data_IF_072805059973
#
_entry.id   IF_072805059973
#
_cell.length_a   1.000
_cell.length_b   1.000
_cell.length_c   1.000
_cell.angle_alpha   90.00
_cell.angle_beta   90.00
_cell.angle_gamma   90.00
#
_symmetry.space_group_name_H-M   'P 1'
#
loop_
_entity.id
_entity.type
_entity.pdbx_description
1 polymer ?
#
# COMPACT_ATOMS: atom_id res chain seq x y z
N UNK A 1 -15.55 -10.46 -0.73
CA UNK A 1 -15.81 -9.86 -1.72
C UNK A 1 -16.43 -8.07 -1.68
N UNK A 2 -15.88 -7.62 -1.91
CA UNK A 2 -16.49 -5.85 -2.21
C UNK A 2 -17.95 -5.89 -3.13
N UNK A 3 -18.54 -5.04 -2.74
CA UNK A 3 -19.83 -4.83 -3.65
C UNK A 3 -19.59 -3.15 -3.62
N UNK A 4 -20.25 -2.81 -4.46
CA UNK A 4 -20.65 -1.45 -4.56
C UNK A 4 -21.89 -0.91 -4.57
N UNK A 5 -22.62 -0.49 -3.16
CA UNK A 5 -24.16 -0.46 -2.90
C UNK A 5 -24.93 -0.16 -3.91
N UNK A 6 -24.78 0.96 -5.04
CA UNK A 6 -25.37 1.23 -6.26
C UNK A 6 -25.38 0.69 -7.61
N UNK A 7 -24.62 -0.42 -7.24
CA UNK A 7 -23.92 -1.74 -8.64
C UNK A 7 -23.76 -3.18 -7.85
N UNK A 8 -24.88 -3.90 -7.00
CA UNK A 8 -24.49 -5.06 -6.54
C UNK A 8 -24.29 -6.35 -7.12
N UNK A 9 -24.28 -6.01 -8.41
CA UNK A 9 -24.41 -7.45 -9.43
C UNK A 9 -22.78 -7.21 -9.59
N UNK A 10 -21.71 -6.15 -9.39
CA UNK A 10 -20.40 -6.71 -10.00
C UNK A 10 -19.65 -6.49 -8.37
N UNK A 11 -19.13 -7.98 -7.76
CA UNK A 11 -18.82 -8.02 -6.83
C UNK A 11 -17.01 -8.76 -7.16
N UNK A 12 -16.13 -7.87 -6.15
CA UNK A 12 -14.79 -8.13 -6.68
C UNK A 12 -14.11 -8.56 -5.19
N UNK A 13 -12.72 -9.08 -5.16
CA UNK A 13 -11.87 -9.69 -4.21
C UNK A 13 -10.67 -9.88 -3.98
N UNK A 14 -9.80 -9.64 -3.71
CA UNK A 14 -8.28 -9.88 -3.63
C UNK A 14 -8.42 -11.46 -2.68
N UNK A 15 -8.13 -12.64 -3.00
CA UNK A 15 -8.14 -14.06 -2.53
C UNK A 15 -6.48 -14.37 -2.36
N UNK A 16 -6.11 -14.80 -0.97
CA UNK A 16 -5.19 -15.29 -0.78
C UNK A 16 -4.68 -16.80 -1.59
N UNK A 17 -4.36 -17.15 -2.28
CA UNK A 17 -3.86 -18.33 -3.03
C UNK A 17 -3.54 -19.59 -1.84
N UNK A 18 -3.15 -19.76 -1.43
CA UNK A 18 -3.47 -20.78 -0.48
C UNK A 18 -4.24 -21.01 0.63
N UNK A 19 -5.03 -20.37 1.11
CA UNK A 19 -5.96 -20.45 1.54
C UNK A 19 -7.62 -20.23 0.78
N UNK A 20 -7.36 -20.18 -0.65
CA UNK A 20 -8.54 -19.44 -0.88
C UNK A 20 -9.35 -18.61 -0.49
N UNK A 21 -8.67 -18.01 0.46
CA UNK A 21 -9.86 -16.92 1.28
C UNK A 21 -10.05 -15.45 0.81
N UNK A 22 -10.76 -14.74 1.04
CA UNK A 22 -10.89 -13.74 0.76
C UNK A 22 -9.71 -13.25 1.77
N UNK A 23 -8.97 -11.47 1.43
CA UNK A 23 -8.26 -11.16 2.29
C UNK A 23 -9.16 -10.36 2.91
N UNK A 24 -8.90 -9.92 4.51
CA UNK A 24 -9.58 -8.88 5.12
C UNK A 24 -10.06 -7.58 4.62
N UNK A 25 -10.85 -7.21 4.53
CA UNK A 25 -11.31 -5.67 3.70
C UNK A 25 -11.83 -4.56 5.11
N UNK A 26 -11.25 -3.39 5.09
CA UNK A 26 -11.06 -2.81 5.75
C UNK A 26 -11.86 -1.36 5.04
N UNK A 27 -12.40 -0.36 5.94
CA UNK A 27 -12.78 0.94 4.77
C UNK A 27 -11.42 1.81 4.85
N UNK A 28 -11.79 2.43 3.79
CA UNK A 28 -10.13 3.41 3.14
C UNK A 28 -10.81 5.04 3.42
N UNK A 29 -10.12 5.35 4.45
CA UNK A 29 -10.64 7.02 4.70
C UNK A 29 -10.59 8.64 4.14
N UNK A 30 -9.19 7.34 3.00
CA UNK A 30 -8.33 8.21 2.11
C UNK A 30 -8.33 7.57 1.04
N UNK A 31 -9.30 7.44 0.16
CA UNK A 31 -9.37 6.50 -1.06
C UNK A 31 -8.48 6.94 -2.05
N UNK A 32 -7.75 6.22 -2.93
CA UNK A 32 -6.50 6.41 -3.66
C UNK A 32 -7.18 7.41 -5.11
N UNK A 33 -6.15 8.98 -4.65
CA UNK A 33 -7.23 10.02 -6.04
C UNK A 33 -6.38 9.38 -7.10
N UNK A 34 -5.63 8.57 -7.72
CA UNK A 34 -4.67 8.65 -8.99
C UNK A 34 -5.11 7.30 -9.36
N UNK A 35 -5.96 7.39 -10.31
CA UNK A 35 -6.33 6.30 -11.16
C UNK A 35 -4.79 5.58 -12.02
N UNK A 36 -4.96 4.33 -11.99
CA UNK A 36 -3.65 3.71 -13.05
C UNK A 36 -4.15 4.37 -14.57
N UNK A 37 -5.74 4.06 -15.02
CA UNK A 37 -5.66 4.08 -16.05
C UNK A 37 -7.37 5.54 -16.30
N UNK A 38 -6.26 6.17 -17.22
CA UNK A 38 -7.23 7.05 -17.96
C UNK A 38 -8.87 6.95 -18.01
N UNK A 39 -9.37 7.80 -17.37
CA UNK A 39 -11.00 8.30 -17.66
C UNK A 39 -11.93 8.38 -16.25
N UNK A 40 -13.31 8.14 -16.53
CA UNK A 40 -14.35 8.06 -14.88
C UNK A 40 -14.82 7.40 -15.08
N UNK A 41 -15.18 6.85 -13.58
CA UNK A 41 -15.79 5.75 -13.53
C UNK A 41 -17.52 6.11 -12.94
N UNK A 42 -18.42 5.39 -13.17
CA UNK A 42 -19.93 6.16 -13.01
C UNK A 42 -19.87 5.41 -11.29
N UNK A 43 -19.27 4.21 -10.86
CA UNK A 43 -19.17 3.61 -9.81
C UNK A 43 -17.80 3.73 -9.30
N UNK A 44 -17.20 3.89 -8.15
CA UNK A 44 -15.97 3.35 -7.33
C UNK A 44 -15.65 3.22 -5.79
N UNK A 45 -15.52 2.09 -5.41
CA UNK A 45 -15.19 1.74 -3.85
C UNK A 45 -13.88 1.76 -3.86
N UNK A 46 -13.19 1.81 -2.61
CA UNK A 46 -11.54 1.96 -2.16
C UNK A 46 -11.97 0.89 -0.68
N UNK A 47 -10.88 0.09 -0.55
CA UNK A 47 -11.01 -0.71 0.33
C UNK A 47 -9.42 -1.06 0.77
N UNK A 48 -9.64 -0.93 2.40
CA UNK A 48 -8.03 -1.38 2.55
C UNK A 48 -7.97 -3.00 2.93
N UNK A 49 -6.82 -3.71 1.87
CA UNK A 49 -6.41 -5.00 2.47
C UNK A 49 -5.21 -5.22 3.13
N UNK A 50 -5.22 -6.16 3.99
CA UNK A 50 -3.87 -7.07 4.65
C UNK A 50 -3.44 -7.92 3.82
N UNK A 51 -1.87 -7.01 4.06
CA UNK A 51 -0.98 -7.75 2.83
C UNK A 51 -0.05 -8.35 3.76
N UNK A 52 0.37 -9.98 3.68
CA UNK A 52 1.39 -10.56 4.37
C UNK A 52 2.86 -11.11 3.60
N UNK A 53 3.70 -11.37 3.71
CA UNK A 53 5.24 -10.89 2.60
C UNK A 53 5.17 -12.22 2.07
N UNK A 54 6.15 -12.62 0.60
CA UNK A 54 5.82 -13.42 0.15
C UNK A 54 4.45 -14.14 0.20
N UNK A 55 3.20 -13.60 -0.04
CA UNK A 55 2.42 -14.35 -0.15
C UNK A 55 1.67 -14.23 -1.07
N UNK A 56 1.42 -15.42 -2.37
CA UNK A 56 0.53 -15.46 -3.34
C UNK A 56 -0.92 -14.82 -3.22
N UNK A 57 -1.58 -14.03 -4.08
CA UNK A 57 -2.81 -13.58 -4.30
C UNK A 57 -3.31 -13.75 -5.39
N UNK A 58 -4.41 -13.81 -5.64
CA UNK A 58 -5.53 -12.99 -6.93
C UNK A 58 -6.53 -12.38 -6.84
N UNK A 59 -7.03 -11.92 -8.01
CA UNK A 59 -8.35 -11.28 -7.97
C UNK A 59 -9.49 -12.08 -8.32
N UNK A 60 -10.41 -11.73 -7.71
CA UNK A 60 -11.63 -12.94 -7.78
C UNK A 60 -12.41 -11.85 -8.18
N UNK A 61 -13.48 -12.17 -9.02
CA UNK A 61 -14.43 -11.56 -9.27
C UNK A 61 -15.97 -12.25 -9.74
N UNK A 62 -17.00 -11.79 -9.56
CA UNK A 62 -18.28 -12.54 -9.78
C UNK A 62 -19.55 -11.17 -10.34
N UNK A 63 -19.70 -11.27 -11.30
CA UNK A 63 -20.76 -10.46 -12.14
C UNK A 63 -22.40 -11.51 -12.59
N UNK A 64 -23.53 -10.59 -11.75
CA UNK A 64 -24.85 -11.21 -12.09
C UNK A 64 -25.29 -11.01 -13.26
N UNK A 65 -25.78 -10.94 -14.02
CA UNK A 65 -26.76 -10.56 -15.03
C UNK A 65 -28.51 -10.46 -15.19
N UNK A 66 -28.43 -10.06 -13.93
CA UNK A 66 -29.32 -9.70 -13.59
C UNK A 66 -29.89 -8.05 -14.39
N UNK A 67 -28.84 -7.15 -15.18
CA UNK A 67 -28.75 -6.06 -15.87
C UNK A 67 -28.92 -5.91 -17.21
N UNK A 68 -29.24 -7.50 -17.88
CA UNK A 68 -28.73 -7.70 -19.32
C UNK A 68 -27.65 -7.25 -20.07
N UNK A 69 -26.60 -7.26 -19.57
CA UNK A 69 -25.31 -6.72 -19.78
C UNK A 69 -24.31 -7.42 -21.22
N UNK A 70 -25.26 -8.95 -21.48
CA UNK A 70 -24.82 -9.97 -22.06
C UNK A 70 -26.06 -10.08 -23.65
N UNK A 71 -25.27 -10.01 -24.42
CA UNK A 71 -26.28 -9.79 -25.43
C UNK A 71 -25.59 -10.22 -27.31
N UNK A 72 -25.37 -11.33 -27.33
CA UNK A 72 -24.53 -11.65 -28.79
C UNK A 72 -23.16 -11.33 -28.46
N UNK A 73 -22.45 -9.95 -28.58
CA UNK A 73 -21.17 -10.21 -28.72
C UNK A 73 -20.79 -8.50 -27.73
N UNK A 74 -21.88 -8.51 -27.67
CA UNK A 74 -21.88 -7.13 -26.15
C UNK A 74 -21.53 -8.19 -24.78
N UNK A 75 -21.11 -7.37 -24.30
CA UNK A 75 -20.18 -7.86 -22.89
C UNK A 75 -19.31 -7.13 -21.60
N UNK A 76 -18.86 -7.61 -20.98
CA UNK A 76 -17.97 -6.49 -20.19
C UNK A 76 -16.71 -7.25 -20.37
N UNK A 77 -15.76 -5.86 -19.98
CA UNK A 77 -13.89 -6.47 -19.70
C UNK A 77 -13.82 -6.15 -18.21
N UNK A 78 -12.95 -6.94 -17.49
CA UNK A 78 -12.79 -6.72 -16.40
C UNK A 78 -11.40 -6.73 -16.36
N UNK A 79 -10.19 -5.54 -15.99
CA UNK A 79 -9.01 -4.78 -16.01
C UNK A 79 -8.77 -4.84 -15.49
N UNK A 80 -7.53 -5.56 -15.09
CA UNK A 80 -6.87 -5.66 -13.49
C UNK A 80 -5.21 -4.55 -13.60
N UNK A 81 -5.13 -3.90 -12.47
CA UNK A 81 -3.82 -3.05 -12.72
C UNK A 81 -3.33 -3.26 -10.83
N UNK A 82 -2.19 -3.38 -11.29
CA UNK A 82 -1.24 -3.80 -9.74
C UNK A 82 -0.04 -2.34 -9.62
N UNK A 83 0.09 -2.16 -8.99
CA UNK A 83 0.97 -0.53 -8.50
C UNK A 83 0.99 -0.09 -9.52
N UNK A 84 0.21 0.62 -10.56
CA UNK A 84 0.36 1.29 -11.93
C UNK A 84 0.15 0.98 -13.00
N UNK A 85 0.37 -0.68 -12.73
CA UNK A 85 0.72 -1.48 -14.53
C UNK A 85 -0.53 -2.17 -14.65
N UNK A 86 -0.84 -2.52 -15.98
CA UNK A 86 -1.84 -2.93 -16.37
C UNK A 86 -1.67 -4.67 -16.54
N UNK A 87 -2.06 -5.83 -15.88
CA UNK A 87 -1.50 -7.06 -15.81
C UNK A 87 -2.15 -7.63 -16.69
N UNK A 88 -3.42 -7.61 -16.81
CA UNK A 88 -4.06 -8.93 -17.24
C UNK A 88 -5.57 -8.24 -17.66
N UNK A 89 -6.20 -8.28 -18.94
CA UNK A 89 -8.02 -8.07 -19.15
C UNK A 89 -8.85 -9.82 -18.96
N UNK A 90 -10.02 -9.71 -18.60
CA UNK A 90 -11.15 -10.85 -19.11
C UNK A 90 -12.07 -10.40 -19.77
N UNK A 91 -12.59 -10.79 -20.90
CA UNK A 91 -13.69 -10.64 -21.53
C UNK A 91 -14.76 -11.46 -20.93
N UNK A 92 -15.89 -10.65 -20.34
CA UNK A 92 -16.75 -11.42 -19.57
C UNK A 92 -17.64 -11.24 -21.00
N UNK A 93 -18.25 -12.13 -21.80
CA UNK A 93 -19.05 -12.74 -22.61
C UNK A 93 -20.36 -13.66 -21.97
N UNK A 94 -21.79 -13.61 -22.97
CA UNK A 94 -22.83 -14.32 -22.76
C UNK A 94 -22.15 -16.20 -22.50
N UNK A 95 -21.65 -16.15 -23.37
CA UNK A 95 -21.18 -17.67 -23.16
C UNK A 95 -20.45 -17.81 -21.58
N UNK A 96 -19.63 -17.03 -21.50
CA UNK A 96 -19.63 -17.37 -20.33
C UNK A 96 -20.62 -17.66 -18.56
N UNK A 97 -21.61 -17.25 -19.32
CA UNK A 97 -22.19 -17.47 -18.14
C UNK A 97 -22.79 -18.73 -17.68
N UNK A 98 -22.99 -18.88 -15.93
CA UNK A 98 -23.44 -20.42 -15.76
C UNK A 98 -24.17 -19.75 -14.53
N UNK A 99 -26.00 -20.44 -14.97
CA UNK A 99 -27.25 -20.18 -13.69
C UNK A 99 -27.10 -18.09 -13.53
N UNK A 100 -26.99 -17.76 -14.62
CA UNK A 100 -26.91 -16.16 -14.80
C UNK A 100 -25.88 -15.50 -14.11
N UNK A 101 -24.75 -15.99 -13.58
CA UNK A 101 -23.34 -15.79 -12.96
C UNK A 101 -22.00 -15.53 -14.27
N UNK A 102 -20.99 -14.48 -14.09
CA UNK A 102 -19.80 -14.88 -14.76
C UNK A 102 -18.90 -14.83 -13.26
N UNK A 103 -18.55 -15.90 -12.94
CA UNK A 103 -17.10 -16.26 -11.66
C UNK A 103 -16.23 -16.25 -12.49
N UNK A 104 -15.08 -15.55 -12.52
CA UNK A 104 -13.83 -15.92 -12.96
C UNK A 104 -12.66 -15.42 -12.26
N UNK A 105 -11.33 -15.47 -12.42
CA UNK A 105 -10.21 -14.93 -11.63
C UNK A 105 -8.76 -14.40 -12.55
N UNK A 106 -8.16 -13.18 -12.13
CA UNK A 106 -6.93 -13.01 -12.72
C UNK A 106 -5.80 -13.43 -11.97
N UNK A 107 -5.12 -14.37 -11.75
CA UNK A 107 -4.19 -14.85 -11.00
C UNK A 107 -2.53 -14.30 -11.28
N UNK A 108 -2.69 -13.77 -12.35
CA UNK A 108 -1.10 -13.40 -12.53
C UNK A 108 -1.08 -12.97 -14.41
N UNK A 109 0.68 -12.69 -14.86
CA UNK A 109 0.71 -12.22 -16.08
C UNK A 109 1.40 -13.45 -16.22
N UNK A 110 0.93 -13.18 -18.02
CA UNK A 110 1.77 -14.22 -19.02
C UNK A 110 2.55 -13.46 -19.90
N UNK A 111 3.41 -13.30 -19.75
CA UNK A 111 5.14 -13.33 -20.24
C UNK A 111 5.53 -14.16 -21.59
N UNK A 112 6.52 -13.80 -22.42
CA UNK A 112 7.34 -14.95 -23.12
C UNK A 112 8.28 -15.98 -22.32
N UNK A 113 7.92 -17.06 -23.04
CA UNK A 113 8.89 -18.16 -22.56
C UNK A 113 10.13 -18.39 -23.21
N UNK A 114 10.78 -18.41 -22.64
CA UNK A 114 12.19 -18.85 -22.96
C UNK A 114 12.21 -19.83 -24.00
N UNK A 115 11.11 -20.70 -24.17
CA UNK A 115 10.88 -21.67 -24.81
C UNK A 115 9.78 -21.75 -26.25
N UNK A 116 10.00 -21.56 -26.65
CA UNK A 116 9.94 -20.90 -28.50
C UNK A 116 8.18 -21.27 -28.28
N UNK A 117 6.79 -20.55 -28.85
CA UNK A 117 5.98 -20.81 -28.74
C UNK A 117 4.89 -20.99 -27.62
N UNK A 118 5.52 -20.95 -26.36
CA UNK A 118 5.32 -20.75 -25.33
C UNK A 118 4.75 -19.69 -24.04
N UNK A 119 4.29 -19.31 -23.29
CA UNK A 119 3.98 -18.34 -22.44
C UNK A 119 4.20 -18.84 -21.00
N UNK A 120 5.06 -18.47 -20.36
CA UNK A 120 5.10 -18.32 -19.24
C UNK A 120 4.27 -17.29 -17.98
N UNK A 121 3.23 -18.06 -17.13
CA UNK A 121 1.81 -17.65 -16.05
C UNK A 121 3.31 -17.46 -15.18
N UNK A 122 2.72 -16.58 -14.88
CA UNK A 122 3.82 -15.58 -13.42
C UNK A 122 2.52 -15.23 -12.32
N UNK A 123 2.32 -15.61 -11.05
CA UNK A 123 1.58 -15.15 -10.22
C UNK A 123 1.96 -13.90 -9.44
N UNK A 124 1.06 -13.16 -8.97
CA UNK A 124 1.03 -12.16 -8.20
C UNK A 124 1.68 -12.51 -6.69
N UNK A 125 2.24 -11.86 -6.21
CA UNK A 125 2.64 -12.21 -4.74
C UNK A 125 3.06 -10.55 -4.21
N UNK A 126 2.79 -10.54 -2.62
CA UNK A 126 2.89 -9.52 -2.05
C UNK A 126 4.47 -9.69 -2.09
N UNK A 127 5.36 -8.75 -2.10
CA UNK A 127 6.69 -8.44 -1.18
C UNK A 127 6.96 -6.88 -0.74
N UNK A 128 8.01 -7.48 0.06
CA UNK A 128 8.43 -5.97 0.58
C UNK A 128 9.17 -4.82 -0.31
N UNK A 129 9.20 -3.84 -0.27
CA UNK A 129 9.67 -2.71 -0.62
C UNK A 129 11.33 -2.50 0.11
N UNK A 130 12.18 -2.63 -1.04
CA UNK A 130 13.62 -2.67 -1.03
C UNK A 130 13.59 -0.75 -0.82
N UNK A 131 14.20 0.16 0.17
CA UNK A 131 14.68 1.57 0.01
C UNK A 131 16.06 1.47 0.09
N UNK A 132 16.59 2.54 -1.22
CA UNK A 132 18.03 2.35 -1.40
C UNK A 132 18.20 4.22 -1.44
N UNK A 133 19.18 4.58 -0.48
CA UNK A 133 20.07 5.75 -0.10
C UNK A 133 20.45 6.41 -1.39
N UNK A 134 21.12 5.88 -2.39
CA UNK A 134 22.04 6.47 -3.40
C UNK A 134 21.79 6.53 -4.80
N UNK A 135 20.32 6.68 -4.74
CA UNK A 135 19.16 6.68 -6.09
C UNK A 135 18.48 7.61 -6.55
N UNK A 136 19.76 8.60 -6.87
CA UNK A 136 19.27 9.80 -7.47
C UNK A 136 19.02 10.00 -9.21
N UNK A 137 19.60 9.32 -10.09
CA UNK A 137 19.13 9.09 -11.08
C UNK A 137 17.78 9.11 -11.33
N UNK A 138 17.14 7.94 -10.67
CA UNK A 138 16.08 7.60 -11.06
C UNK A 138 14.82 8.17 -10.00
N UNK A 139 15.08 9.53 -9.09
CA UNK A 139 14.14 10.12 -7.98
C UNK A 139 13.04 10.48 -8.89
N UNK A 140 12.92 10.40 -9.76
CA UNK A 140 11.88 11.16 -10.69
C UNK A 140 10.81 10.17 -10.91
N UNK A 141 11.23 9.14 -11.44
CA UNK A 141 10.89 7.52 -11.70
C UNK A 141 9.74 7.00 -10.56
N UNK A 142 10.97 7.04 -9.46
CA UNK A 142 10.82 6.64 -8.06
C UNK A 142 9.26 6.78 -7.93
N UNK A 143 9.47 8.67 -7.65
CA UNK A 143 8.21 9.32 -7.11
C UNK A 143 6.94 8.82 -8.13
N UNK A 144 7.22 9.25 -9.24
CA UNK A 144 5.94 9.07 -10.28
C UNK A 144 5.31 6.98 -9.50
N UNK A 145 6.50 6.06 -9.54
CA UNK A 145 6.20 4.65 -9.46
C UNK A 145 5.41 4.60 -8.28
N UNK A 146 5.74 5.20 -6.82
CA UNK A 146 5.18 5.65 -5.67
C UNK A 146 3.97 5.56 -5.70
N UNK A 147 3.18 6.89 -6.50
CA UNK A 147 1.45 7.22 -6.59
C UNK A 147 0.73 6.17 -6.86
N UNK A 148 1.18 4.67 -7.55
CA UNK A 148 0.20 3.62 -7.45
C UNK A 148 0.85 2.80 -6.76
N UNK A 149 1.69 2.48 -6.19
CA UNK A 149 2.12 1.34 -5.32
C UNK A 149 1.76 0.85 -3.84
N UNK A 150 1.57 0.03 -4.00
CA UNK A 150 0.80 -0.82 -2.91
C UNK A 150 -1.04 -0.74 -2.75
N UNK A 151 -1.46 -0.34 -4.61
CA UNK A 151 -2.64 -0.47 -5.08
C UNK A 151 -2.99 -1.62 -6.15
N UNK A 152 -3.94 -2.71 -5.89
CA UNK A 152 -4.70 -2.94 -6.79
C UNK A 152 -5.91 -2.49 -7.45
N UNK A 153 -6.28 -2.51 -8.69
CA UNK A 153 -7.05 -1.52 -9.30
C UNK A 153 -7.45 -2.39 -10.54
N UNK A 154 -9.30 -2.83 -9.89
CA UNK A 154 -10.07 -3.34 -10.76
C UNK A 154 -11.17 -2.64 -11.76
N UNK A 155 -11.09 -2.44 -13.29
CA UNK A 155 -12.04 -1.66 -13.64
C UNK A 155 -12.66 -2.81 -14.47
N UNK A 156 -13.76 -2.17 -14.83
CA UNK A 156 -15.34 -3.36 -15.27
C UNK A 156 -15.72 -1.94 -16.34
N UNK A 157 -15.76 -2.65 -17.95
CA UNK A 157 -15.87 -1.37 -18.81
C UNK A 157 -17.21 -2.44 -19.72
N UNK A 158 -17.66 -1.73 -20.39
CA UNK A 158 -18.96 -2.11 -21.48
C UNK A 158 -17.93 -2.32 -22.71
N UNK A 159 -17.68 -3.54 -23.18
CA UNK A 159 -17.32 -4.23 -24.36
C UNK A 159 -17.95 -4.56 -25.18
N UNK A 160 -17.60 -4.78 -26.54
CA UNK A 160 -18.19 -5.48 -27.68
C UNK A 160 -16.77 -6.27 -28.39
N UNK A 161 -17.39 -7.63 -28.40
CA UNK A 161 -16.46 -8.30 -28.87
C UNK A 161 -16.19 -8.39 -30.66
N UNK A 162 -14.73 -8.64 -30.99
CA UNK A 162 -14.45 -8.13 -32.25
C UNK A 162 -14.17 -9.91 -32.96
N UNK A 163 -13.82 -10.45 -32.32
CA UNK A 163 -13.90 -11.62 -32.28
C UNK A 163 -12.13 -11.97 -32.00
N UNK A 164 -11.40 -13.20 -31.88
CA UNK A 164 -10.06 -13.53 -31.98
C UNK A 164 -9.31 -12.71 -32.65
N UNK A 165 -7.86 -12.10 -31.54
CA UNK A 165 -6.72 -11.81 -32.23
C UNK A 165 -5.88 -12.71 -32.52
N UNK A 166 -4.92 -12.18 -33.42
CA UNK A 166 -3.93 -12.98 -33.91
C UNK A 166 -3.11 -13.23 -33.48
N UNK A 167 -2.38 -12.63 -32.04
CA UNK A 167 -1.63 -13.41 -31.28
C UNK A 167 -1.69 -12.18 -29.89
N UNK A 168 -1.68 -13.10 -28.89
CA UNK A 168 -1.67 -12.64 -27.73
C UNK A 168 -0.32 -11.96 -27.29
N UNK A 169 -0.01 -11.15 -27.21
CA UNK A 169 0.86 -10.32 -26.84
C UNK A 169 1.53 -10.36 -25.09
N UNK A 170 2.28 -11.28 -24.82
CA UNK A 170 2.52 -11.20 -23.30
C UNK A 170 3.05 -9.90 -22.98
N UNK A 171 2.33 -9.48 -21.05
CA UNK A 171 2.93 -8.49 -20.98
C UNK A 171 4.11 -8.33 -20.60
N UNK A 172 4.61 -7.17 -20.46
CA UNK A 172 5.67 -6.96 -19.43
C UNK A 172 5.47 -6.52 -17.78
N UNK A 173 5.88 -7.25 -17.04
CA UNK A 173 5.22 -6.87 -15.66
C UNK A 173 6.71 -6.81 -14.53
N UNK A 174 7.76 -6.10 -14.63
CA UNK A 174 9.14 -5.72 -14.33
C UNK A 174 8.18 -4.65 -12.91
N UNK A 175 8.10 -5.05 -11.85
CA UNK A 175 7.74 -4.59 -10.96
C UNK A 175 9.21 -3.73 -10.10
N UNK A 176 8.91 -2.58 -9.76
CA UNK A 176 9.81 -1.66 -8.93
C UNK A 176 9.81 -1.51 -7.57
N UNK A 177 10.65 -2.76 -6.91
CA UNK A 177 11.16 -3.37 -5.44
C UNK A 177 11.91 -2.03 -4.90
N UNK A 178 13.04 -2.07 -5.10
CA UNK A 178 13.89 -0.82 -5.02
C UNK A 178 13.37 0.22 -5.47
N UNK A 179 13.51 1.33 -4.56
CA UNK A 179 13.24 2.72 -4.68
C UNK A 179 13.95 3.36 -4.10
N UNK A 180 13.95 5.08 -4.02
CA UNK A 180 15.07 5.66 -3.57
C UNK A 180 13.82 6.32 -2.42
N UNK A 181 14.54 6.19 -1.21
CA UNK A 181 14.58 6.09 0.38
C UNK A 181 14.03 8.11 0.65
N UNK A 182 14.22 8.92 -0.85
CA UNK A 182 13.69 10.00 -0.57
C UNK A 182 12.69 9.98 -1.45
N UNK A 183 11.75 8.74 -2.25
CA UNK A 183 10.83 9.02 -2.89
C UNK A 183 9.58 8.58 -2.06
N UNK A 184 9.88 7.75 -1.11
CA UNK A 184 9.00 7.18 -0.23
C UNK A 184 9.02 8.03 1.29
N UNK A 185 9.34 9.04 1.39
CA UNK A 185 9.21 9.90 2.95
C UNK A 185 8.10 10.47 2.84
N UNK A 186 7.11 10.35 2.19
CA UNK A 186 5.41 10.88 2.56
C UNK A 186 4.71 9.57 2.33
N UNK A 187 5.49 8.06 2.02
CA UNK A 187 4.56 6.99 2.05
C UNK A 187 4.25 6.25 2.86
N UNK A 188 3.43 5.89 3.47
CA UNK A 188 3.04 4.69 4.35
C UNK A 188 3.28 3.47 3.61
N UNK A 189 3.41 3.09 2.01
CA UNK A 189 3.51 1.78 1.98
C UNK A 189 5.21 0.83 1.90
N UNK A 190 4.70 -0.41 2.38
CA UNK A 190 5.50 -0.90 2.52
C UNK A 190 5.68 -2.10 1.71
N UNK A 191 4.78 -2.58 1.45
CA UNK A 191 4.68 -3.54 0.53
C UNK A 191 4.60 -3.16 -1.48
N UNK A 192 4.82 -3.73 -2.62
CA UNK A 192 4.88 -3.62 -3.77
C UNK A 192 4.17 -5.05 -4.12
N UNK A 193 4.29 -5.36 -5.24
CA UNK A 193 4.02 -6.99 -6.04
C UNK A 193 4.96 -7.15 -6.50
N UNK A 194 5.59 -8.61 -6.20
CA UNK A 194 6.61 -9.14 -7.35
C UNK A 194 5.59 -9.77 -8.08
N UNK A 195 6.34 -10.51 -8.74
CA UNK A 195 5.96 -12.07 -9.79
C UNK A 195 7.08 -13.26 -9.25
N UNK A 196 5.99 -14.59 -9.33
CA UNK A 196 6.53 -15.75 -9.48
C UNK A 196 7.80 -16.25 -10.44
N UNK A 197 8.73 -17.49 -9.97
CA UNK A 197 9.19 -17.45 -11.75
C UNK A 197 8.13 -18.03 -12.79
N UNK A 198 6.93 -18.72 -12.22
CA UNK A 198 6.34 -18.85 -12.90
C UNK A 198 6.12 -20.38 -13.47
N UNK A 199 5.27 -20.64 -14.28
CA UNK A 199 5.29 -21.93 -15.28
C UNK A 199 4.94 -21.59 -16.79
N UNK A 200 5.24 -22.39 -17.43
CA UNK A 200 5.51 -22.78 -18.63
C UNK A 200 3.55 -23.26 -19.09
N UNK A 201 2.74 -22.43 -20.20
CA UNK A 201 1.60 -22.80 -20.37
C UNK A 201 1.25 -22.61 -21.91
N UNK A 202 0.38 -22.95 -22.25
CA UNK A 202 0.08 -22.56 -23.81
C UNK A 202 0.06 -20.96 -23.96
N UNK A 203 -0.03 -20.38 -25.01
CA UNK A 203 -0.54 -19.29 -25.16
C UNK A 203 -2.53 -19.15 -25.41
N UNK A 204 -3.00 -18.54 -24.66
CA UNK A 204 -3.91 -18.43 -24.78
C UNK A 204 -4.98 -17.67 -26.06
N UNK A 205 -5.92 -18.31 -26.16
CA UNK A 205 -6.16 -17.41 -27.59
C UNK A 205 -6.87 -15.69 -26.97
N UNK A 206 -5.89 -14.93 -27.80
CA UNK A 206 -6.48 -13.21 -27.47
C UNK A 206 -7.85 -12.76 -27.97
N UNK A 207 -8.57 -12.08 -27.53
CA UNK A 207 -9.28 -11.46 -27.96
C UNK A 207 -9.52 -10.07 -28.45
N UNK A 208 -10.15 -9.68 -29.73
CA UNK A 208 -10.33 -8.06 -29.81
C UNK A 208 -11.61 -7.66 -29.37
N UNK A 209 -12.02 -6.60 -28.72
CA UNK A 209 -12.60 -6.17 -28.19
C UNK A 209 -12.51 -3.83 -28.68
N UNK A 210 -14.12 -3.65 -28.97
CA UNK A 210 -13.92 -1.99 -28.45
C UNK A 210 -15.00 -1.78 -27.44
N UNK A 211 -14.29 -0.75 -27.03
CA UNK A 211 -15.15 0.03 -25.94
C UNK A 211 -16.15 1.28 -26.55
N UNK A 212 -17.43 0.90 -26.25
CA UNK A 212 -18.98 2.03 -27.01
C UNK A 212 -18.68 2.97 -26.00
N UNK A 213 -17.95 3.16 -24.85
CA UNK A 213 -18.04 3.75 -23.91
C UNK A 213 -16.77 4.92 -23.94
N UNK A 214 -16.07 4.87 -24.51
CA UNK A 214 -14.73 5.14 -24.97
C UNK A 214 -13.81 5.21 -23.44
N UNK A 215 -13.74 6.59 -22.57
CA UNK A 215 -12.67 6.34 -21.17
C UNK A 215 -13.94 6.28 -20.37
N UNK A 216 -15.41 6.34 -20.25
CA UNK A 216 -15.92 6.01 -19.43
C UNK A 216 -15.90 4.62 -18.82
N UNK A 217 -15.82 4.27 -17.56
CA UNK A 217 -15.75 2.69 -16.94
C UNK A 217 -17.39 2.54 -16.07
N UNK A 218 -17.50 1.91 -16.16
CA UNK A 218 -19.14 0.92 -15.37
C UNK A 218 -18.71 1.35 -13.49
N UNK A 219 -17.33 0.83 -13.58
CA UNK A 219 -17.19 0.34 -12.29
C UNK A 219 -15.67 0.09 -12.10
N UNK A 220 -15.33 1.26 -10.80
CA UNK A 220 -13.72 1.02 -10.05
C UNK A 220 -13.47 0.46 -8.69
N UNK A 221 -13.03 -0.41 -8.72
CA UNK A 221 -12.30 -0.94 -6.97
C UNK A 221 -10.77 -0.84 -7.34
N UNK A 222 -10.63 0.20 -5.66
CA UNK A 222 -9.66 0.03 -5.16
C UNK A 222 -9.10 -0.68 -4.22
N UNK A 223 -7.99 -1.39 -3.96
CA UNK A 223 -7.47 -2.12 -3.06
C UNK A 223 -6.05 -2.00 -2.44
N UNK A 224 -6.21 -1.08 -1.69
CA UNK A 224 -4.55 -0.56 -0.76
C UNK A 224 -4.55 -1.28 -0.21
N UNK A 225 -3.28 -2.16 -0.67
CA UNK A 225 -2.85 -3.28 0.81
C UNK A 225 -1.52 -2.67 1.43
N UNK A 226 -1.87 -2.95 2.68
CA UNK A 226 -0.57 -2.91 3.91
C UNK A 226 -0.35 -4.07 4.76
N UNK A 227 0.60 -3.92 5.31
CA UNK A 227 1.15 -4.76 6.29
C UNK A 227 0.38 -4.86 7.77
N UNK A 228 0.01 -6.06 8.67
CA UNK A 228 -0.55 -5.33 9.97
C UNK A 228 -0.12 -4.27 10.84
N UNK A 229 1.33 -4.19 10.58
CA UNK A 229 1.95 -3.33 11.61
C UNK A 229 1.74 -1.87 11.38
N UNK A 230 1.20 -1.92 9.79
CA UNK A 230 1.08 -0.52 9.48
C UNK A 230 -0.64 -0.48 9.69
N UNK A 231 -1.16 -1.46 9.51
CA UNK A 231 -2.81 -1.28 9.87
C UNK A 231 -2.88 -0.78 11.54
N UNK A 232 -2.36 -1.66 12.43
CA UNK A 232 -2.00 -0.98 13.64
C UNK A 232 -1.44 0.47 13.69
N UNK A 233 -0.60 0.86 13.42
CA UNK A 233 0.60 2.50 13.68
C UNK A 233 -0.86 3.33 12.78
N UNK A 234 -1.75 2.47 11.96
CA UNK A 234 -2.65 3.90 11.61
C UNK A 234 -4.36 3.67 12.39
N UNK A 235 -4.20 2.82 13.44
CA UNK A 235 -4.79 2.36 14.09
C UNK A 235 -6.66 1.80 13.12
N UNK A 236 -6.60 1.39 11.92
CA UNK A 236 -7.16 0.53 11.60
C UNK A 236 -7.43 -0.99 11.80
N UNK A 237 -6.42 -1.53 12.42
CA UNK A 237 -6.93 -2.56 13.25
C UNK A 237 -6.55 -2.04 14.72
N UNK A 238 -7.07 -2.82 15.87
CA UNK A 238 -6.42 -2.79 17.38
C UNK A 238 -4.95 -3.36 17.29
N UNK A 239 -4.03 -2.49 18.05
CA UNK A 239 -2.88 -3.13 18.59
C UNK A 239 -3.22 -4.32 19.31
N UNK A 240 -2.51 -5.39 19.00
CA UNK A 240 -2.46 -6.40 20.47
C UNK A 240 -1.40 -6.02 21.50
N UNK A 241 -2.53 -5.31 21.90
CA UNK A 241 -2.47 -4.96 23.65
C UNK A 241 -2.12 -6.45 24.35
N UNK A 242 -1.25 -6.99 23.78
CA UNK A 242 -0.59 -8.53 24.72
C UNK A 242 0.69 -7.69 25.51
N UNK A 243 0.60 -7.65 26.60
CA UNK A 243 1.37 -7.23 27.67
C UNK A 243 2.41 -8.65 27.03
N UNK A 244 3.69 -8.69 26.63
CA UNK A 244 4.93 -9.21 26.82
C UNK A 244 4.53 -9.45 28.63
N UNK A 245 4.43 -10.59 28.71
CA UNK A 245 4.08 -10.87 30.19
C UNK A 245 5.70 -10.36 30.72
N UNK A 246 6.02 -9.80 30.44
CA UNK A 246 7.58 -9.16 31.48
C UNK A 246 7.34 -10.66 32.85
N UNK A 247 8.09 -11.64 32.71
CA UNK A 247 8.82 -11.74 33.54
C UNK A 247 8.52 -11.19 35.27
N UNK A 248 7.20 -11.55 36.19
CA UNK A 248 7.52 -11.01 36.98
C UNK A 248 8.95 -10.80 37.43
N UNK A 249 9.38 -10.08 38.25
CA UNK A 249 10.73 -9.25 38.65
C UNK A 249 10.79 -10.78 39.65
N UNK A 250 11.49 -10.89 39.81
CA UNK A 250 11.98 -11.84 40.59
C UNK A 250 11.47 -11.11 41.83
N UNK A 251 10.92 -12.61 42.85
CA UNK A 251 10.10 -12.09 43.92
C UNK A 251 11.09 -11.33 44.66
N UNK A 252 11.37 -10.32 45.28
CA UNK A 252 11.99 -10.18 46.41
C UNK A 252 10.98 -10.21 47.34
N UNK A 253 11.47 -10.47 48.40
CA UNK A 253 10.41 -10.92 49.40
C UNK A 253 9.59 -9.39 49.92
N UNK A 254 8.52 -10.13 50.67
CA UNK A 254 7.45 -8.96 50.95
C UNK A 254 8.45 -8.07 52.08
N UNK A 255 8.57 -6.81 51.81
CA UNK A 255 8.74 -5.89 52.45
C UNK A 255 7.37 -5.59 53.43
N UNK A 256 7.30 -4.86 54.25
CA UNK A 256 6.15 -4.86 55.60
C UNK A 256 5.43 -3.30 54.88
N UNK A 257 4.53 -2.99 54.73
CA UNK A 257 3.93 -1.65 54.93
C UNK A 257 4.28 -1.10 55.83
N UNK A 258 4.87 0.22 56.08
CA UNK A 258 5.12 1.09 57.03
C UNK A 258 6.37 1.81 57.40
N UNK A 259 7.08 2.75 55.99
CA UNK A 259 8.33 3.03 56.07
C UNK A 259 7.67 4.83 55.48
N UNK A 260 7.70 5.50 56.52
CA UNK A 260 7.44 7.06 56.06
C UNK A 260 8.97 7.33 55.81
N UNK A 261 9.02 8.62 55.20
CA UNK A 261 10.07 9.50 54.87
C UNK A 261 11.05 9.73 55.69
N UNK A 262 10.51 9.55 57.25
CA UNK A 262 11.09 10.09 58.67
C UNK A 262 11.98 8.97 59.07
N UNK A 263 11.68 7.93 58.72
CA UNK A 263 12.85 6.89 59.02
C UNK A 263 14.39 6.42 58.01
N UNK A 264 14.44 6.98 57.22
CA UNK A 264 15.76 7.30 56.16
C UNK A 264 16.64 7.80 56.67
N UNK A 265 18.21 7.13 56.85
CA UNK A 265 18.90 7.41 57.16
C UNK A 265 19.12 8.72 56.53
N UNK A 266 20.03 9.41 56.64
CA UNK A 266 20.16 10.64 55.64
C UNK A 266 21.79 9.83 54.33
N UNK A 267 22.29 8.80 55.32
CA UNK A 267 23.39 8.13 54.03
C UNK A 267 22.34 7.59 52.77
N UNK A 268 21.37 7.11 52.95
CA UNK A 268 20.90 6.43 52.45
C UNK A 268 19.54 7.85 51.05
N UNK A 269 19.28 8.61 51.92
CA UNK A 269 18.61 9.77 51.09
C UNK A 269 20.00 10.37 50.06
N UNK A 270 21.21 10.61 51.02
CA UNK A 270 22.00 11.22 49.81
C UNK A 270 22.84 9.53 48.85
N UNK A 271 22.39 8.61 49.34
CA UNK A 271 22.66 7.63 47.70
C UNK A 271 21.56 7.68 47.19
N UNK A 272 20.59 7.99 47.08
CA UNK A 272 19.70 8.04 46.06
C UNK A 272 19.54 9.02 45.33
N UNK A 273 20.12 10.07 45.79
CA UNK A 273 20.18 11.56 45.46
C UNK A 273 21.21 11.63 44.11
N UNK A 274 22.33 10.73 44.62
CA UNK A 274 23.62 10.60 43.75
C UNK A 274 23.36 10.06 42.54
N UNK A 275 23.03 8.92 42.77
CA UNK A 275 22.02 7.93 41.99
C UNK A 275 21.28 8.60 40.84
N UNK A 276 20.39 9.10 41.30
CA UNK A 276 19.55 9.85 40.23
C UNK A 276 20.25 10.77 39.48
N UNK A 277 21.57 11.89 40.11
CA UNK A 277 22.16 12.62 38.99
C UNK A 277 22.98 12.01 38.40
N UNK A 278 23.81 11.20 38.52
CA UNK A 278 24.38 10.01 37.92
C UNK A 278 23.37 9.58 36.78
N UNK A 279 22.08 9.18 36.90
CA UNK A 279 21.54 9.10 35.25
C UNK A 279 21.37 10.25 34.54
N UNK A 280 20.71 11.08 35.00
CA UNK A 280 20.76 12.53 34.30
C UNK A 280 21.64 13.08 33.83
N UNK A 281 23.11 12.47 34.37
CA UNK A 281 24.53 12.85 33.45
C UNK A 281 25.10 11.95 32.07
N UNK A 282 24.13 10.73 32.41
CA UNK A 282 24.34 9.69 31.14
C UNK A 282 23.77 10.17 30.02
N UNK A 283 22.50 10.69 30.50
CA UNK A 283 21.55 10.87 29.25
C UNK A 283 21.84 12.41 28.55
N UNK A 284 22.59 13.11 29.44
CA UNK A 284 23.02 14.18 28.58
C UNK A 284 25.04 14.34 27.70
N UNK A 285 25.14 13.01 27.92
CA UNK A 285 26.46 12.47 27.50
C UNK A 285 26.05 12.42 26.09
N UNK A 286 24.94 11.77 25.77
CA UNK A 286 24.69 11.01 24.35
C UNK A 286 24.16 12.15 23.75
N UNK A 287 23.79 13.02 23.94
CA UNK A 287 23.41 14.49 22.94
C UNK A 287 24.37 15.19 22.18
N UNK A 288 25.48 15.04 22.96
CA UNK A 288 26.57 15.91 22.26
C UNK A 288 27.81 14.92 21.58
N UNK A 289 27.32 14.70 20.22
CA UNK A 289 28.19 13.90 19.45
C UNK A 289 27.72 14.26 17.78
N UNK A 290 27.90 15.18 17.35
CA UNK A 290 28.29 16.04 15.92
C UNK A 290 27.46 17.04 15.43
N UNK A 291 29.00 18.41 15.57
CA UNK A 291 28.61 19.41 14.60
C UNK A 291 30.19 18.96 13.79
N UNK A 292 30.04 18.79 11.95
CA UNK A 292 30.35 20.37 11.46
C UNK A 292 29.83 19.86 9.97
N UNK A 293 29.99 20.70 8.82
CA UNK A 293 29.56 22.02 8.43
C UNK A 293 29.41 22.22 7.13
N UNK A 294 29.18 22.96 6.34
CA UNK A 294 28.40 24.25 6.03
C UNK A 294 27.34 24.18 4.93
N UNK A 295 27.43 25.66 3.87
CA UNK A 295 26.30 26.62 4.30
C UNK A 295 25.51 26.96 3.34
N UNK A 296 24.07 27.76 3.61
CA UNK A 296 23.34 28.60 3.05
C UNK A 296 22.21 28.13 3.06
N UNK A 297 20.83 28.85 2.29
CA UNK A 297 20.36 29.71 3.00
C UNK A 297 19.09 29.74 3.15
N UNK A 298 18.25 30.87 3.83
CA UNK A 298 17.31 31.48 3.99
C UNK A 298 16.35 31.36 5.66
N UNK A 299 17.64 31.74 6.59
CA UNK A 299 17.20 32.81 7.53
C UNK A 299 16.76 34.37 7.32
N UNK A 300 15.49 34.47 7.60
CA UNK A 300 14.56 35.89 7.41
C UNK A 300 15.70 36.76 8.33
N UNK A 301 15.60 37.74 8.08
CA UNK A 301 16.20 39.14 9.03
C UNK A 301 15.50 39.24 9.86
N UNK A 302 16.17 38.78 11.37
CA UNK A 302 15.93 39.00 13.02
C UNK A 302 16.08 40.77 13.21
N UNK A 303 14.58 40.84 13.19
CA UNK A 303 14.37 42.49 13.28
C UNK A 303 15.37 42.63 14.88
N UNK A 304 16.19 44.42 14.48
CA UNK A 304 17.09 44.05 15.87
C UNK A 304 16.35 45.69 16.60
N UNK A 305 15.51 45.01 17.67
CA UNK A 305 14.94 47.01 18.37
C UNK A 305 15.88 46.88 19.41
N UNK A 306 16.30 48.43 19.07
CA UNK A 306 17.20 49.28 20.21
C UNK A 306 15.70 50.30 20.91
N UNK A 307 16.07 49.81 22.46
CA UNK A 307 15.17 50.25 23.15
C UNK A 307 15.90 51.32 24.41
N UNK A 308 15.28 52.83 23.89
CA UNK A 308 15.77 53.87 24.91
C UNK A 308 14.66 54.12 25.65
N UNK A 309 14.99 55.10 26.30
CA UNK A 309 13.85 55.37 27.79
C UNK A 309 12.33 56.35 27.18
N UNK A 310 12.30 56.50 25.92
CA UNK A 310 11.19 57.33 25.11
C UNK A 310 10.53 56.03 23.84
N UNK A 311 11.12 54.80 23.93
CA UNK A 311 10.36 53.99 23.16
C UNK A 311 11.58 53.19 22.31
N UNK A 312 10.59 52.36 21.35
CA UNK A 312 11.33 51.19 21.05
C UNK A 312 11.30 51.77 19.45
N UNK A 313 12.84 51.73 18.40
CA UNK A 313 12.86 52.26 17.56
C UNK A 313 13.50 51.28 16.30
N UNK A 314 12.81 50.81 15.22
CA UNK A 314 12.93 49.73 14.57
C UNK A 314 14.02 49.96 13.11
N UNK A 315 15.09 49.60 13.33
CA UNK A 315 16.18 50.04 12.48
C UNK A 315 16.72 49.59 11.23
N UNK A 316 15.18 49.02 10.44
CA UNK A 316 15.78 48.33 9.45
C UNK A 316 15.74 48.60 8.23
N UNK A 317 15.90 50.37 8.34
CA UNK A 317 16.11 51.00 6.73
C UNK A 317 16.91 52.20 6.93
N UNK A 318 18.25 51.89 6.84
CA UNK A 318 19.42 52.69 6.10
C UNK A 318 20.33 51.95 5.25
#
# INVERSE_FOLDING_TARGET
MVVIEDLPQIKVAVRITVSDSDCVEYDDPDPPFTSSAGGTAQHSVAKIIQSEDDTEFFIHYSIENSLGWYEGNKGLVVTCYIDGKRMDSRVALEKHLRKGFIKDRITGVMVPSVRPGKMTMKNFKFSTITRVEDRKDKLKEDKEAVKHLGVVEVIVSRAIYLGPAQRYRGGSANFQLKLAKKALIKSTVTHGTSLTEGKDVEPPEGSKSKYPDGDRRIARFFFRYKSGTILENEGIIQRDDFPEASEPPPRLSPLPDNLTIDDLSQEKIRKLAQERLDDLRAVKQEEKVKREGSPHPDMRPSKVYKVDSDGAIDLTDE
#
